data_IF_391076943050
#
_entry.id   IF_391076943050
#
_cell.length_a   1.000
_cell.length_b   1.000
_cell.length_c   1.000
_cell.angle_alpha   90.00
_cell.angle_beta   90.00
_cell.angle_gamma   90.00
#
_symmetry.space_group_name_H-M   'P 1'
#
loop_
_entity.id
_entity.type
_entity.pdbx_description
1 polymer ?
#
# COMPACT_ATOMS: atom_id res chain seq x y z
N UNK A 1 2.37 -4.27 15.57
CA UNK A 1 2.06 -4.30 14.19
C UNK A 1 3.18 -5.29 13.18
N UNK A 2 2.67 -5.87 11.82
CA UNK A 2 3.49 -7.36 11.53
C UNK A 2 4.42 -6.44 10.69
N UNK A 3 4.42 -5.35 10.54
CA UNK A 3 6.22 -4.80 9.74
C UNK A 3 7.02 -3.92 10.82
N UNK A 4 6.24 -3.93 11.70
CA UNK A 4 7.45 -3.47 13.09
C UNK A 4 8.09 -4.78 13.79
N UNK A 5 8.16 -5.70 13.78
CA UNK A 5 8.63 -6.84 14.23
C UNK A 5 10.15 -6.73 13.46
N UNK A 6 10.50 -6.54 12.25
CA UNK A 6 11.82 -6.85 11.61
C UNK A 6 12.75 -5.73 12.53
N UNK A 7 14.42 -5.71 12.83
CA UNK A 7 14.99 -5.00 13.47
C UNK A 7 16.19 -3.98 12.03
N UNK A 8 15.42 -4.43 10.93
CA UNK A 8 15.86 -4.04 9.46
C UNK A 8 15.21 -2.84 9.15
N UNK A 9 13.98 -2.62 9.43
CA UNK A 9 12.88 -1.78 9.14
C UNK A 9 12.16 -0.80 10.41
N UNK A 10 11.96 0.58 9.75
CA UNK A 10 11.02 1.46 10.34
C UNK A 10 10.10 1.22 9.87
N UNK A 11 9.07 1.41 10.82
CA UNK A 11 7.51 2.33 9.98
C UNK A 11 7.68 3.97 10.58
N UNK A 12 7.84 4.74 9.51
CA UNK A 12 7.96 5.95 9.54
C UNK A 12 6.19 6.77 9.65
N UNK A 13 5.46 5.87 8.97
CA UNK A 13 4.35 6.47 9.05
C UNK A 13 3.00 5.36 8.01
N UNK A 14 1.76 5.70 9.03
CA UNK A 14 1.14 5.15 8.28
C UNK A 14 -0.30 6.20 7.91
N UNK A 15 -1.35 5.56 6.76
CA UNK A 15 -2.31 6.33 6.52
C UNK A 15 -3.42 5.63 6.21
N UNK A 16 -4.67 6.18 6.17
CA UNK A 16 -5.65 5.22 5.98
C UNK A 16 -6.24 5.30 5.03
N UNK A 17 -5.94 6.22 3.78
CA UNK A 17 -6.42 6.70 2.60
C UNK A 17 -5.02 7.02 1.44
N UNK A 18 -5.41 6.88 0.31
CA UNK A 18 -4.22 7.57 -0.86
C UNK A 18 -3.97 8.68 -0.46
N UNK A 19 -4.80 9.90 -0.55
CA UNK A 19 -4.42 11.23 0.49
C UNK A 19 -3.56 11.07 1.22
N UNK A 20 -3.80 10.95 2.35
CA UNK A 20 -3.01 10.66 3.56
C UNK A 20 -1.44 9.86 3.40
N UNK A 21 -1.44 9.00 2.65
CA UNK A 21 -0.58 8.59 1.53
C UNK A 21 0.36 9.17 1.47
N UNK A 22 0.14 10.20 0.39
CA UNK A 22 0.63 11.46 -0.46
C UNK A 22 1.26 11.91 0.58
N UNK A 23 0.48 12.05 1.78
CA UNK A 23 1.01 13.98 2.81
C UNK A 23 2.29 12.84 3.21
N UNK A 24 2.10 11.51 3.76
CA UNK A 24 3.40 10.92 4.82
C UNK A 24 4.54 10.64 4.28
N UNK A 25 4.41 10.75 2.83
CA UNK A 25 5.37 10.29 1.99
C UNK A 25 6.54 11.44 1.74
N UNK A 26 5.76 12.87 1.82
CA UNK A 26 6.09 14.03 1.61
C UNK A 26 6.31 14.67 2.98
N UNK A 27 6.09 13.94 4.20
CA UNK A 27 6.34 14.32 5.19
C UNK A 27 7.78 13.73 5.42
N UNK A 28 7.85 11.90 5.90
CA UNK A 28 8.39 11.13 6.13
C UNK A 28 9.72 10.85 5.11
N UNK A 29 9.65 10.99 4.00
CA UNK A 29 10.52 10.65 2.65
C UNK A 29 10.88 9.11 2.85
N UNK A 30 10.22 8.24 3.09
CA UNK A 30 10.56 6.79 2.88
C UNK A 30 11.02 6.15 1.87
N UNK A 31 11.81 5.05 2.01
CA UNK A 31 12.60 4.18 1.13
C UNK A 31 11.37 3.39 0.44
N UNK A 32 10.74 2.97 0.69
CA UNK A 32 9.41 1.67 0.22
C UNK A 32 8.12 2.18 0.86
N UNK A 33 7.05 2.67 0.21
CA UNK A 33 5.78 2.51 0.49
C UNK A 33 4.87 0.74 0.64
N UNK A 34 4.99 0.60 1.30
CA UNK A 34 3.40 -0.74 1.14
C UNK A 34 2.11 0.04 1.26
N UNK A 35 1.36 -0.12 -0.14
CA UNK A 35 0.33 0.19 -0.70
C UNK A 35 -0.76 -0.95 -0.94
N UNK A 36 -1.71 -0.59 -0.42
CA UNK A 36 -3.45 -1.55 -0.39
C UNK A 36 -3.69 -0.56 -1.82
N UNK A 37 -4.63 -1.23 -2.61
CA UNK A 37 -5.53 -0.62 -3.48
C UNK A 37 -7.12 -0.29 -3.36
N UNK A 38 -7.13 -0.76 -2.36
CA UNK A 38 -9.04 -0.87 -1.82
C UNK A 38 -8.85 0.09 -0.43
N UNK A 39 -8.16 1.60 -0.62
CA UNK A 39 -8.69 2.40 0.11
C UNK A 39 -9.87 3.16 0.16
N UNK A 40 -10.29 3.69 1.09
CA UNK A 40 -11.47 4.84 0.93
C UNK A 40 -10.90 5.87 0.30
N UNK A 41 -11.95 6.53 -0.36
CA UNK A 41 -11.99 7.94 -0.87
C UNK A 41 -10.54 7.61 -2.46
N UNK A 42 -9.09 8.22 -1.93
CA UNK A 42 -8.34 7.82 -2.98
C UNK A 42 -7.65 6.26 -2.93
N UNK A 43 -8.06 5.57 -4.00
CA UNK A 43 -7.44 4.28 -3.79
C UNK A 43 -6.01 4.62 -4.06
N UNK A 44 -5.20 2.86 -4.10
CA UNK A 44 -3.58 3.16 -3.93
C UNK A 44 -3.18 3.04 -5.33
N UNK A 45 -4.01 2.82 -6.42
CA UNK A 45 -3.78 2.83 -7.94
C UNK A 45 -3.25 4.11 -7.81
N UNK A 46 -4.34 5.38 -7.81
CA UNK A 46 -4.12 6.98 -7.71
C UNK A 46 -3.04 7.56 -6.63
N UNK A 47 -2.77 6.61 -6.27
CA UNK A 47 -1.89 7.49 -4.88
C UNK A 47 -0.74 6.99 -5.36
N UNK A 48 -0.04 5.52 -5.77
CA UNK A 48 0.86 5.17 -6.72
C UNK A 48 1.06 6.04 -7.91
N UNK A 49 0.57 7.05 -8.78
CA UNK A 49 0.00 7.69 -9.84
C UNK A 49 0.80 8.58 -9.08
N UNK A 50 0.44 9.49 -8.04
CA UNK A 50 0.49 10.63 -7.57
C UNK A 50 1.92 10.77 -7.21
N UNK A 51 2.14 9.52 -6.26
CA UNK A 51 3.89 9.63 -5.77
C UNK A 51 4.65 9.16 -6.72
N UNK A 52 4.50 8.65 -7.94
CA UNK A 52 5.59 8.46 -8.72
C UNK A 52 5.60 9.42 -9.52
N UNK A 53 5.03 10.82 -9.65
CA UNK A 53 5.07 11.87 -10.16
C UNK A 53 5.99 13.17 -8.86
N UNK A 54 6.75 12.34 -8.10
CA UNK A 54 7.91 13.47 -7.50
C UNK A 54 8.73 13.24 -7.42
N UNK A 55 9.30 14.00 -7.45
CA UNK A 55 10.91 14.60 -8.01
C UNK A 55 12.15 13.23 -7.63
N UNK A 56 11.86 12.50 -6.29
CA UNK A 56 12.13 11.87 -5.71
C UNK A 56 11.30 10.50 -4.89
N UNK A 57 10.59 9.92 -6.08
CA UNK A 57 9.27 8.91 -5.65
C UNK A 57 10.08 7.51 -4.72
N UNK A 58 9.68 7.27 -3.62
CA UNK A 58 9.78 5.68 -3.42
C UNK A 58 9.68 4.88 -3.70
N UNK A 59 10.56 3.31 -3.61
CA UNK A 59 9.42 2.36 -4.08
C UNK A 59 8.69 1.50 -3.62
N UNK A 60 7.24 1.21 -4.33
CA UNK A 60 5.89 0.77 -4.16
C UNK A 60 5.95 -0.22 -4.31
N UNK A 61 5.41 -1.16 -3.44
CA UNK A 61 5.06 -2.58 -2.90
C UNK A 61 3.56 -2.27 -2.92
N UNK A 62 2.82 -3.01 -3.99
CA UNK A 62 1.07 -3.15 -3.76
C UNK A 62 1.00 -4.64 -2.83
N UNK A 63 0.30 -4.39 -2.03
CA UNK A 63 -0.44 -5.56 -1.09
C UNK A 63 -1.82 -5.37 -0.73
N UNK A 64 -2.74 -6.16 -2.15
CA UNK A 64 -4.23 -5.91 -2.29
C UNK A 64 -4.39 -7.36 -1.38
N UNK A 65 -5.22 -7.31 -0.39
CA UNK A 65 -6.09 -8.95 0.06
C UNK A 65 -6.97 -9.43 -1.43
N UNK A 66 -6.08 -10.81 -2.17
CA UNK A 66 -6.84 -10.79 -3.31
C UNK A 66 -8.39 -11.62 -2.43
N UNK A 67 -9.30 -10.98 -2.15
CA UNK A 67 -10.94 -11.36 -2.51
C UNK A 67 -10.88 -11.28 -3.54
N UNK A 68 -10.56 -12.52 -4.20
CA UNK A 68 -10.83 -13.81 -5.62
C UNK A 68 -12.79 -13.82 -4.30
N UNK A 69 -14.00 -13.57 -5.07
CA UNK A 69 -14.84 -13.73 -4.88
C UNK A 69 -15.26 -15.26 -3.91
N UNK A 70 -15.50 -15.27 -2.86
CA UNK A 70 -15.51 -16.70 -2.02
C UNK A 70 -15.86 -17.69 -2.93
N UNK A 71 -16.69 -17.60 -4.11
CA UNK A 71 -16.83 -18.25 -4.90
C UNK A 71 -15.41 -18.85 -6.18
N UNK A 72 -14.49 -17.95 -6.43
CA UNK A 72 -13.48 -17.95 -7.36
C UNK A 72 -12.19 -18.81 -6.38
N UNK A 73 -12.30 -18.59 -5.02
CA UNK A 73 -11.32 -19.30 -4.36
C UNK A 73 -11.97 -20.80 -4.09
N UNK A 74 -13.16 -20.95 -3.90
CA UNK A 74 -14.22 -21.98 -4.19
C UNK A 74 -13.89 -23.15 -5.01
N UNK A 75 -13.98 -22.47 -5.98
CA UNK A 75 -13.60 -23.10 -7.15
C UNK A 75 -12.16 -23.82 -7.73
N UNK A 76 -11.39 -22.91 -7.11
CA UNK A 76 -9.87 -23.42 -6.97
C UNK A 76 -9.80 -24.35 -6.23
N UNK A 77 -10.27 -24.28 -5.32
CA UNK A 77 -9.89 -25.63 -4.14
C UNK A 77 -10.95 -26.74 -4.57
N UNK A 78 -11.99 -26.66 -5.53
CA UNK A 78 -12.92 -28.43 -5.26
C UNK A 78 -12.34 -28.50 -7.11
N UNK A 79 -11.36 -28.08 -7.75
CA UNK A 79 -10.24 -28.45 -8.87
C UNK A 79 -8.93 -28.79 -8.46
#
# INVERSE_FOLDING_TARGET
MILSSSEEMEVVGEAADGADAVAAVRAHRPDVVLMDIRMPGMDGIAATSALRRLAAPPHVIVLTTFQADEQVMSALRAG
#
